data_IF_880783318006
#
_entry.id   IF_880783318006
#
_cell.length_a   1.000
_cell.length_b   1.000
_cell.length_c   1.000
_cell.angle_alpha   90.00
_cell.angle_beta   90.00
_cell.angle_gamma   90.00
#
_symmetry.space_group_name_H-M   'P 1'
#
loop_
_entity.id
_entity.type
_entity.pdbx_description
1 polymer ?
#
# COMPACT_ATOMS: atom_id res chain seq x y z
N UNK A 1 19.78 14.14 -22.78
CA UNK A 1 20.04 14.35 -21.54
C UNK A 1 18.72 13.31 -21.01
N UNK A 2 19.42 12.16 -20.06
CA UNK A 2 18.91 11.23 -19.52
C UNK A 2 17.89 11.78 -18.64
N UNK A 3 16.33 11.56 -18.99
CA UNK A 3 14.90 12.07 -18.33
C UNK A 3 15.00 11.51 -16.93
N UNK A 4 15.09 12.36 -16.09
CA UNK A 4 15.08 11.91 -14.80
C UNK A 4 13.77 10.90 -14.36
N UNK A 5 13.75 9.58 -14.00
CA UNK A 5 12.78 8.84 -13.32
C UNK A 5 12.44 8.98 -11.73
N UNK A 6 10.57 9.53 -12.08
CA UNK A 6 9.63 9.53 -10.51
C UNK A 6 9.23 8.30 -10.14
N UNK A 7 8.84 7.72 -8.79
CA UNK A 7 7.40 6.85 -8.49
C UNK A 7 7.29 7.67 -8.02
N UNK A 8 5.75 8.25 -8.34
CA UNK A 8 4.87 8.31 -7.09
C UNK A 8 3.83 7.15 -6.37
N UNK A 9 4.14 6.87 -5.33
CA UNK A 9 3.64 5.64 -4.51
C UNK A 9 3.10 5.69 -3.43
N UNK A 10 1.89 4.91 -3.41
CA UNK A 10 0.83 4.62 -2.08
C UNK A 10 2.39 4.33 -1.08
N UNK A 11 2.26 4.94 -0.09
CA UNK A 11 2.82 4.98 1.40
C UNK A 11 2.89 3.40 2.09
N UNK A 12 1.95 2.70 1.55
CA UNK A 12 2.15 1.26 1.90
C UNK A 12 3.17 0.25 1.17
N UNK A 13 3.99 0.64 0.54
CA UNK A 13 4.77 -0.20 -0.51
C UNK A 13 6.10 0.77 0.24
N UNK A 14 6.20 1.14 1.32
CA UNK A 14 6.88 2.12 1.78
C UNK A 14 8.50 0.65 2.17
N UNK A 15 7.89 -0.16 2.73
CA UNK A 15 9.18 -1.62 3.14
C UNK A 15 9.20 -2.47 1.95
N UNK A 16 8.52 -2.51 0.83
CA UNK A 16 8.57 -3.53 0.04
C UNK A 16 9.38 -2.21 -0.67
N UNK A 17 9.84 -1.46 -1.35
CA UNK A 17 10.29 -0.50 -1.96
C UNK A 17 11.78 -0.44 -1.88
N UNK A 18 12.06 -0.35 -0.14
CA UNK A 18 13.32 -0.45 0.55
C UNK A 18 14.02 -1.78 0.32
N UNK A 19 12.88 -2.84 0.53
CA UNK A 19 13.77 -4.13 0.20
C UNK A 19 13.87 -4.38 -1.25
N UNK A 20 13.38 -4.02 -2.48
CA UNK A 20 13.37 -4.27 -3.82
C UNK A 20 14.53 -3.53 -4.77
N UNK A 21 14.32 -2.32 -4.11
CA UNK A 21 15.34 -1.05 -4.75
C UNK A 21 16.81 -1.46 -4.18
N UNK A 22 17.47 -1.21 -5.72
CA UNK A 22 18.65 -1.11 -5.24
C UNK A 22 19.61 0.38 -4.47
N UNK A 23 20.21 0.85 -3.68
CA UNK A 23 20.53 1.80 -2.97
C UNK A 23 21.36 2.71 -3.95
N UNK A 24 21.75 2.61 -5.13
CA UNK A 24 22.38 3.20 -6.08
C UNK A 24 21.07 3.46 -7.12
N UNK A 25 20.23 3.42 -7.11
CA UNK A 25 19.26 3.26 -8.15
C UNK A 25 18.86 4.90 -8.23
N UNK A 26 18.99 5.69 -9.15
CA UNK A 26 18.48 7.23 -9.26
C UNK A 26 16.91 7.36 -9.69
N UNK A 27 16.25 6.90 -8.79
CA UNK A 27 15.17 7.08 -8.78
C UNK A 27 14.48 8.25 -7.91
N UNK A 28 13.60 9.41 -7.91
CA UNK A 28 12.92 9.99 -7.13
C UNK A 28 11.72 9.23 -6.78
N UNK A 29 11.45 9.10 -5.40
CA UNK A 29 10.48 8.73 -5.13
C UNK A 29 9.14 9.72 -4.18
N UNK A 30 8.19 9.56 -4.80
CA UNK A 30 7.23 10.83 -3.92
C UNK A 30 6.20 10.12 -3.34
N UNK A 31 6.55 9.49 -1.94
CA UNK A 31 5.02 9.03 -1.40
C UNK A 31 3.97 10.02 -0.73
N UNK A 32 2.87 9.49 -1.21
CA UNK A 32 1.71 10.26 -0.65
C UNK A 32 1.04 10.24 0.90
N UNK A 33 0.57 11.00 1.10
CA UNK A 33 -0.15 10.50 2.57
C UNK A 33 -0.88 9.69 2.77
N UNK A 34 -0.66 9.01 4.16
CA UNK A 34 -1.73 7.77 4.51
C UNK A 34 -2.58 8.09 4.77
N UNK A 35 -3.38 8.60 4.89
CA UNK A 35 -4.69 9.38 4.57
C UNK A 35 -5.36 9.45 3.34
N UNK A 36 -4.69 9.01 2.44
CA UNK A 36 -5.45 8.87 1.28
C UNK A 36 -6.57 7.55 1.49
N UNK A 37 -6.35 6.61 1.93
CA UNK A 37 -7.19 5.80 2.20
C UNK A 37 -8.51 5.78 2.67
N UNK A 38 -8.67 6.95 3.39
CA UNK A 38 -9.66 7.29 3.89
C UNK A 38 -10.31 8.78 3.24
N UNK A 39 -9.98 9.34 2.40
CA UNK A 39 -10.53 10.38 1.11
C UNK A 39 -10.27 10.19 0.30
N UNK A 40 -10.96 9.82 -0.89
CA UNK A 40 -10.87 10.27 -2.05
C UNK A 40 -10.25 11.28 -2.90
N UNK A 41 -10.88 12.74 -2.45
CA UNK A 41 -10.65 14.07 -2.60
C UNK A 41 -9.23 14.15 -2.26
N UNK A 42 -8.48 13.84 -1.33
CA UNK A 42 -7.14 13.88 -0.81
C UNK A 42 -5.95 13.08 -1.26
N UNK A 43 -6.74 11.89 -2.16
CA UNK A 43 -5.75 11.20 -2.76
C UNK A 43 -5.51 11.53 -4.10
N UNK A 44 -6.99 12.11 -4.60
CA UNK A 44 -6.57 13.27 -5.90
C UNK A 44 -5.75 14.41 -5.59
N UNK A 45 -5.85 15.16 -4.60
CA UNK A 45 -5.25 16.29 -4.61
C UNK A 45 -3.79 15.91 -4.58
N UNK A 46 -3.40 14.36 -3.75
CA UNK A 46 -1.92 14.54 -3.42
C UNK A 46 -1.22 13.83 -5.15
N UNK A 47 -1.89 12.85 -5.59
CA UNK A 47 -1.71 12.44 -6.91
C UNK A 47 -1.24 13.88 -7.73
N UNK A 48 -2.15 15.29 -7.77
CA UNK A 48 -1.98 16.22 -8.70
C UNK A 48 -0.44 16.71 -8.03
N UNK A 49 -0.29 17.31 -6.85
CA UNK A 49 0.71 17.42 -5.91
C UNK A 49 1.93 16.57 -6.38
N UNK A 50 1.80 15.67 -6.22
CA UNK A 50 3.17 14.44 -6.32
C UNK A 50 3.98 14.68 -7.95
N UNK A 51 2.78 14.83 -8.56
CA UNK A 51 2.93 14.67 -10.34
C UNK A 51 3.77 16.20 -10.73
N UNK A 52 3.04 16.92 -9.79
CA UNK A 52 3.65 18.35 -9.92
C UNK A 52 4.97 18.77 -9.53
N UNK A 53 5.54 18.17 -9.11
CA UNK A 53 6.96 17.76 -8.07
C UNK A 53 7.77 16.92 -8.85
N UNK A 54 7.34 16.13 -9.79
CA UNK A 54 7.96 15.10 -10.64
C UNK A 54 8.18 15.95 -11.84
N UNK A 55 7.34 16.72 -12.38
CA UNK A 55 7.86 17.75 -13.43
C UNK A 55 7.64 17.33 -14.35
N UNK A 56 8.55 17.31 -15.47
CA UNK A 56 9.05 16.73 -16.77
C UNK A 56 9.50 15.29 -16.29
N UNK A 57 9.87 14.44 -15.43
CA UNK A 57 10.75 13.46 -15.42
C UNK A 57 9.20 12.56 -15.94
N UNK A 58 10.12 11.13 -16.14
CA UNK A 58 9.65 10.13 -16.59
C UNK A 58 8.87 9.42 -15.11
N UNK A 59 7.48 9.34 -15.40
CA UNK A 59 6.43 9.14 -14.08
C UNK A 59 6.06 7.46 -14.11
N UNK A 60 5.84 6.90 -13.45
CA UNK A 60 5.39 5.73 -13.12
C UNK A 60 4.39 5.83 -11.30
N UNK A 61 3.30 5.60 -12.02
CA UNK A 61 2.69 5.60 -10.47
C UNK A 61 2.04 4.22 -9.75
N UNK A 62 2.51 3.89 -8.56
CA UNK A 62 2.62 2.47 -7.80
C UNK A 62 1.54 2.87 -7.00
N UNK A 63 -0.10 2.20 -7.66
CA UNK A 63 -1.20 2.88 -6.92
C UNK A 63 -2.48 1.67 -7.70
N UNK A 64 -2.76 1.14 -7.06
CA UNK A 64 -3.70 -0.07 -7.27
C UNK A 64 -4.51 0.44 -8.13
N UNK A 65 -5.06 0.31 -9.25
CA UNK A 65 -6.01 0.61 -10.43
C UNK A 65 -7.50 0.93 -9.56
N UNK A 66 -7.65 0.42 -8.61
CA UNK A 66 -9.01 0.55 -8.26
C UNK A 66 -9.13 0.70 -6.69
N UNK A 67 -8.18 1.52 -6.46
CA UNK A 67 -7.76 2.29 -5.65
C UNK A 67 -8.47 3.70 -5.21
N UNK A 68 -9.58 3.76 -3.87
CA UNK A 68 -10.36 4.75 -3.56
C UNK A 68 -10.19 6.13 -3.72
N UNK A 69 -10.19 6.81 -5.30
CA UNK A 69 -10.01 8.11 -5.71
C UNK A 69 -10.90 8.51 -6.27
N UNK A 70 -11.23 10.17 -6.53
CA UNK A 70 -11.99 10.99 -6.76
C UNK A 70 -12.34 10.83 -8.92
N UNK A 71 -11.18 10.31 -9.21
CA UNK A 71 -11.17 9.75 -10.65
C UNK A 71 -10.34 8.55 -11.14
N UNK A 72 -10.54 7.70 -11.98
CA UNK A 72 -9.97 6.72 -12.09
C UNK A 72 -8.39 6.86 -11.84
N UNK A 73 -7.83 6.09 -11.36
CA UNK A 73 -6.11 5.88 -11.75
C UNK A 73 -5.70 5.82 -12.81
N UNK A 74 -5.89 4.89 -13.67
CA UNK A 74 -5.74 4.54 -15.10
C UNK A 74 -5.94 6.38 -15.75
N UNK A 75 -7.18 6.70 -15.56
CA UNK A 75 -7.11 8.09 -16.32
C UNK A 75 -6.73 9.32 -15.89
N UNK A 76 -6.41 9.57 -14.75
CA UNK A 76 -4.88 10.32 -14.30
C UNK A 76 -3.73 9.98 -14.83
N UNK A 77 -3.55 8.71 -14.70
CA UNK A 77 -1.93 8.04 -15.19
C UNK A 77 -2.04 8.44 -16.67
N UNK A 78 -3.11 8.17 -17.54
CA UNK A 78 -3.15 8.73 -19.11
C UNK A 78 -3.14 10.46 -19.28
N UNK A 79 -3.74 11.03 -18.11
CA UNK A 79 -3.78 12.41 -18.28
C UNK A 79 -2.32 13.56 -17.90
N UNK A 80 -1.06 12.45 -17.91
CA UNK A 80 0.07 13.40 -17.39
C UNK A 80 0.99 12.40 -17.93
N UNK A 81 0.40 11.48 -19.19
CA UNK A 81 1.71 10.47 -19.53
C UNK A 81 2.05 9.58 -18.54
N UNK A 82 1.96 9.08 -17.73
CA UNK A 82 2.59 7.99 -16.73
C UNK A 82 2.22 6.73 -17.18
N UNK A 83 3.13 6.13 -16.80
CA UNK A 83 2.98 4.35 -16.34
C UNK A 83 2.03 4.09 -14.66
N UNK A 84 1.18 2.74 -15.08
CA UNK A 84 0.61 2.79 -13.87
C UNK A 84 0.32 1.30 -13.79
N UNK A 85 0.46 0.91 -12.29
CA UNK A 85 -0.03 -0.77 -12.84
C UNK A 85 -1.53 -1.42 -12.98
N UNK A 86 -1.05 -2.68 -13.47
CA UNK A 86 -2.39 -3.19 -13.64
C UNK A 86 -3.02 -4.02 -12.87
N UNK A 87 -2.38 -4.23 -11.36
CA UNK A 87 -3.17 -4.67 -10.50
C UNK A 87 -4.07 -3.76 -9.82
N UNK A 88 -5.36 -4.51 -8.87
CA UNK A 88 -6.25 -4.02 -8.80
C UNK A 88 -5.94 -2.92 -6.95
N UNK A 89 -5.26 -3.87 -6.62
CA UNK A 89 -4.41 -2.91 -5.69
C UNK A 89 -3.38 -2.87 -4.94
N UNK A 90 -3.27 -3.22 -3.55
CA UNK A 90 -1.48 -2.71 -3.21
C UNK A 90 -1.45 -4.42 -2.98
N UNK A 91 -2.03 -5.26 -2.69
CA UNK A 91 -2.18 -6.64 -2.31
C UNK A 91 -1.89 -7.26 -3.45
N UNK A 92 -2.45 -7.21 -4.19
CA UNK A 92 -2.36 -7.72 -5.79
C UNK A 92 -0.93 -7.71 -6.35
N UNK A 93 -0.67 -5.78 -6.32
CA UNK A 93 0.94 -5.56 -6.76
C UNK A 93 1.85 -6.40 -6.22
N UNK A 94 1.45 -6.73 -4.55
CA UNK A 94 2.73 -7.55 -4.05
C UNK A 94 2.79 -8.87 -3.92
N UNK A 95 1.40 -9.84 -4.63
CA UNK A 95 1.72 -11.25 -4.39
C UNK A 95 1.20 -11.76 -5.83
N UNK A 96 0.94 -11.23 -6.45
CA UNK A 96 -0.19 -11.38 -8.06
C UNK A 96 -1.50 -11.48 -7.39
N UNK A 97 -2.39 -11.86 -8.94
CA UNK A 97 -4.13 -11.54 -8.27
C UNK A 97 -4.11 -13.31 -8.32
N UNK A 98 -3.53 -14.03 -8.39
CA UNK A 98 -3.79 -15.67 -8.03
C UNK A 98 -3.49 -15.86 -6.69
N UNK A 99 -2.61 -15.32 -5.99
CA UNK A 99 -2.09 -15.42 -4.78
C UNK A 99 -2.97 -14.71 -4.14
N UNK A 100 -3.30 -13.83 -4.21
CA UNK A 100 -4.14 -12.80 -3.66
C UNK A 100 -5.63 -13.54 -3.25
N UNK A 101 -6.03 -13.72 -4.59
CA UNK A 101 -7.26 -14.45 -4.49
C UNK A 101 -7.30 -15.78 -3.59
N UNK A 102 -6.61 -16.70 -3.57
CA UNK A 102 -6.11 -17.93 -2.80
C UNK A 102 -6.21 -17.73 -1.14
N UNK A 103 -5.66 -16.25 -0.67
CA UNK A 103 -5.55 -16.06 0.63
C UNK A 103 -6.79 -15.02 0.71
N UNK A 104 -7.04 -14.28 0.11
CA UNK A 104 -8.20 -13.65 0.45
C UNK A 104 -9.76 -14.78 0.55
N UNK A 105 -9.64 -16.39 0.45
CA UNK A 105 -10.88 -16.71 0.99
C UNK A 105 -11.06 -16.75 2.28
N UNK A 106 -12.57 -17.16 2.61
CA UNK A 106 -12.87 -17.25 4.47
C UNK A 106 -12.85 -16.09 5.27
N UNK A 107 -13.37 -14.62 4.32
CA UNK A 107 -13.15 -13.59 4.75
C UNK A 107 -11.66 -13.42 5.60
N UNK A 108 -10.90 -13.69 4.88
CA UNK A 108 -9.66 -13.29 5.46
C UNK A 108 -8.70 -11.78 4.77
N UNK A 109 -8.82 -10.67 5.96
CA UNK A 109 -7.84 -9.80 5.25
C UNK A 109 -6.32 -9.71 5.18
N UNK A 110 -5.87 -9.50 4.31
CA UNK A 110 -4.21 -9.39 3.83
C UNK A 110 -3.78 -8.02 3.99
N UNK A 111 -2.78 -8.14 5.46
CA UNK A 111 -1.94 -7.19 5.83
C UNK A 111 -0.96 -6.62 5.61
N UNK A 112 0.26 -5.57 5.29
CA UNK A 112 1.33 -5.57 5.11
C UNK A 112 1.68 -4.79 6.50
N UNK A 113 3.52 -4.87 6.61
CA UNK A 113 3.65 -3.64 7.63
C UNK A 113 3.06 -2.30 7.22
N UNK A 114 3.20 -1.65 5.84
CA UNK A 114 2.62 -0.48 6.00
C UNK A 114 0.96 -0.17 6.26
N UNK A 115 0.18 -1.46 5.95
CA UNK A 115 -1.32 -1.64 6.48
C UNK A 115 -1.09 -1.07 8.22
N UNK A 116 -0.35 -1.84 8.33
CA UNK A 116 -0.99 -1.68 10.50
C UNK A 116 -0.07 -0.26 10.95
N UNK A 117 0.91 0.26 9.95
CA UNK A 117 1.54 1.66 10.11
C UNK A 117 0.28 2.55 9.83
N UNK A 118 -0.47 2.28 9.11
CA UNK A 118 -1.56 3.11 8.29
C UNK A 118 -2.84 3.17 9.26
N UNK A 119 -3.20 1.77 9.60
CA UNK A 119 -4.39 1.92 10.83
C UNK A 119 -3.56 2.22 12.48
N UNK A 120 -2.57 1.91 12.71
CA UNK A 120 -1.77 2.18 13.83
C UNK A 120 -1.88 4.28 14.20
N UNK A 121 -1.44 4.79 12.41
CA UNK A 121 -1.55 6.03 12.70
C UNK A 121 -3.09 7.15 12.28
N UNK A 122 -4.09 6.17 12.02
CA UNK A 122 -5.65 6.57 11.24
C UNK A 122 -6.42 6.61 13.40
N UNK A 123 -5.98 5.95 14.23
CA UNK A 123 -6.23 5.84 15.29
C UNK A 123 -5.63 7.22 16.73
N UNK A 124 -4.47 6.97 16.33
CA UNK A 124 -3.32 7.90 16.72
C UNK A 124 -3.89 9.86 16.29
N UNK A 125 -3.58 9.69 15.00
CA UNK A 125 -3.47 11.33 14.75
C UNK A 125 -4.63 11.83 13.99
N UNK A 126 -5.44 10.68 13.56
CA UNK A 126 -6.84 10.40 12.47
C UNK A 126 -8.11 11.10 13.60
N UNK A 127 -7.91 10.77 14.44
CA UNK A 127 -8.83 10.69 15.68
C UNK A 127 -10.05 9.89 15.12
N UNK A 128 -9.71 8.73 14.35
CA UNK A 128 -10.50 7.24 13.74
C UNK A 128 -10.42 6.62 15.32
N UNK A 129 -12.04 6.04 16.01
CA UNK A 129 -12.10 5.44 17.29
C UNK A 129 -11.72 3.99 16.96
N UNK A 130 -10.81 3.06 18.27
CA UNK A 130 -10.74 2.39 17.89
C UNK A 130 -11.88 1.18 17.77
N UNK A 131 -13.07 1.62 18.31
CA UNK A 131 -14.20 1.04 18.20
C UNK A 131 -14.56 0.79 16.44
N UNK A 132 -14.65 1.96 15.59
CA UNK A 132 -14.86 2.22 14.63
C UNK A 132 -13.94 0.85 13.54
N UNK A 133 -12.65 1.17 13.96
CA UNK A 133 -11.90 0.20 13.11
C UNK A 133 -12.01 -1.31 13.23
N UNK A 134 -12.65 -1.49 14.72
CA UNK A 134 -13.13 -3.24 15.01
C UNK A 134 -14.23 -3.44 14.58
N UNK A 135 -15.39 -2.41 14.24
CA UNK A 135 -16.64 -2.45 13.51
C UNK A 135 -16.41 -2.48 11.83
N UNK A 136 -15.12 -2.33 11.45
CA UNK A 136 -14.76 -2.27 9.83
C UNK A 136 -14.20 -3.86 9.96
N UNK A 137 -13.32 -4.04 10.27
CA UNK A 137 -12.64 -5.07 10.29
C UNK A 137 -13.47 -6.24 11.07
N UNK A 138 -14.21 -6.43 11.72
CA UNK A 138 -15.19 -7.41 12.44
C UNK A 138 -16.28 -8.08 11.45
N UNK A 139 -15.61 -7.48 9.97
CA UNK A 139 -16.64 -8.73 8.62
C UNK A 139 -15.34 -9.69 9.10
N UNK A 140 -13.92 -9.99 9.25
CA UNK A 140 -12.99 -10.74 8.78
C UNK A 140 -13.09 -11.87 9.86
N UNK A 141 -12.47 -13.17 9.67
CA UNK A 141 -12.42 -13.84 10.40
C UNK A 141 -10.69 -14.27 10.80
N UNK A 142 -10.10 -13.90 10.21
CA UNK A 142 -8.44 -13.67 10.27
C UNK A 142 -7.62 -12.34 9.40
N UNK A 143 -6.65 -12.35 9.95
CA UNK A 143 -5.68 -10.94 9.12
C UNK A 143 -4.70 -11.97 9.06
N UNK A 144 -4.45 -12.12 7.84
CA UNK A 144 -3.15 -13.06 7.26
C UNK A 144 -1.82 -10.94 7.43
N UNK A 145 -0.71 -11.07 8.02
CA UNK A 145 0.29 -10.65 7.96
C UNK A 145 1.46 -11.18 7.03
N UNK A 146 1.99 -10.14 5.99
CA UNK A 146 2.72 -10.84 5.00
C UNK A 146 4.13 -10.17 5.82
N UNK A 147 5.05 -11.68 5.70
CA UNK A 147 6.34 -11.28 6.22
C UNK A 147 7.30 -11.76 5.08
N UNK A 148 8.52 -10.96 4.57
CA UNK A 148 9.26 -11.06 3.44
C UNK A 148 10.40 -11.89 4.29
N UNK A 149 10.76 -11.99 5.86
CA UNK A 149 11.67 -12.81 6.38
C UNK A 149 12.98 -11.34 6.26
N UNK A 150 13.13 -10.47 5.99
CA UNK A 150 14.08 -9.34 6.52
C UNK A 150 13.88 -8.77 7.69
N UNK A 151 12.61 -8.32 7.65
CA UNK A 151 11.99 -7.66 9.15
C UNK A 151 10.93 -8.64 9.36
N UNK A 152 11.22 -9.80 10.16
CA UNK A 152 10.18 -10.19 10.75
C UNK A 152 9.43 -9.64 11.92
N UNK A 153 8.34 -10.33 11.89
CA UNK A 153 7.14 -9.18 13.32
C UNK A 153 7.79 -9.87 14.65
N UNK A 154 7.98 -9.07 15.43
CA UNK A 154 8.03 -9.34 16.44
C UNK A 154 7.01 -10.08 17.54
N UNK A 155 6.60 -10.82 18.47
CA UNK A 155 5.57 -11.16 19.18
C UNK A 155 4.65 -9.89 19.60
N UNK A 156 5.51 -8.58 20.20
CA UNK A 156 4.73 -7.73 20.84
C UNK A 156 4.29 -6.77 19.84
N UNK A 157 4.40 -6.99 18.41
CA UNK A 157 3.98 -6.53 17.51
C UNK A 157 2.64 -6.66 16.91
N UNK A 158 2.47 -8.19 16.91
CA UNK A 158 1.60 -9.20 16.92
C UNK A 158 0.37 -9.37 18.03
N UNK A 159 0.81 -9.22 19.04
CA UNK A 159 0.14 -8.85 20.52
C UNK A 159 -0.60 -7.27 20.25
N UNK A 160 -0.20 -6.25 20.06
CA UNK A 160 0.00 -4.99 20.42
C UNK A 160 -1.14 -5.05 18.82
N UNK A 161 -1.12 -5.37 17.33
CA UNK A 161 -1.77 -5.45 16.90
C UNK A 161 -3.38 -6.53 16.76
N UNK A 162 -3.03 -7.65 17.57
CA UNK A 162 -4.55 -8.53 17.96
C UNK A 162 -5.09 -7.00 18.74
N UNK A 163 -4.37 -6.59 20.07
CA UNK A 163 -5.41 -5.94 21.18
C UNK A 163 -5.67 -4.50 20.29
N UNK A 164 -5.43 -4.25 19.19
CA UNK A 164 -6.01 -2.93 18.78
C UNK A 164 -7.31 -3.75 17.75
N UNK A 165 -7.10 -4.93 17.00
CA UNK A 165 -8.11 -5.06 16.22
C UNK A 165 -9.09 -5.86 17.15
N UNK A 166 -8.84 -7.00 17.65
CA UNK A 166 -9.44 -8.10 18.12
C UNK A 166 -10.01 -8.94 17.20
N UNK A 167 -9.11 -9.33 15.63
CA UNK A 167 -9.13 -10.06 15.11
C UNK A 167 -7.72 -11.14 14.74
N UNK A 168 -8.18 -12.04 14.93
CA UNK A 168 -7.19 -13.58 14.81
C UNK A 168 -5.94 -13.15 13.60
N UNK A 169 -4.68 -13.39 13.93
CA UNK A 169 -3.70 -12.90 13.42
C UNK A 169 -2.68 -13.91 12.90
N UNK A 170 -2.45 -14.72 11.34
CA UNK A 170 -1.73 -15.51 10.93
C UNK A 170 -0.66 -14.46 9.99
N UNK A 171 0.91 -15.42 10.08
CA UNK A 171 1.47 -15.36 9.30
C UNK A 171 1.96 -15.96 7.92
N UNK A 172 2.03 -15.41 7.03
CA UNK A 172 2.35 -15.73 5.70
C UNK A 172 3.68 -15.37 5.26
N UNK A 173 4.60 -15.86 5.22
CA UNK A 173 5.65 -16.17 5.01
C UNK A 173 5.64 -15.71 3.34
N UNK A 174 6.45 -14.35 2.49
CA UNK A 174 6.25 -14.47 0.81
C UNK A 174 7.41 -14.04 0.48
N UNK A 175 7.79 -14.14 -0.93
CA UNK A 175 9.14 -13.32 -1.36
C UNK A 175 8.36 -12.34 -2.21
N UNK A 176 8.96 -11.11 -2.65
CA UNK A 176 9.14 -10.25 -3.37
C UNK A 176 9.00 -10.25 -4.81
N UNK A 177 9.20 -11.64 -5.33
CA UNK A 177 9.68 -11.78 -6.99
C UNK A 177 8.39 -11.55 -7.44
N UNK A 178 7.20 -11.10 -7.63
CA UNK A 178 6.09 -10.68 -8.36
C UNK A 178 6.15 -8.84 -8.56
N UNK A 179 6.34 -8.85 -6.98
CA UNK A 179 6.51 -7.17 -6.80
C UNK A 179 7.71 -6.91 -7.45
N UNK A 180 8.73 -7.39 -7.60
CA UNK A 180 9.79 -6.70 -8.85
C UNK A 180 9.64 -6.62 -10.16
N UNK A 181 9.01 -7.84 -11.15
CA UNK A 181 8.81 -7.53 -11.85
C UNK A 181 7.68 -6.72 -12.52
N UNK A 182 6.85 -6.06 -11.61
CA UNK A 182 6.23 -4.38 -12.50
C UNK A 182 6.80 -3.75 -11.81
#
# INVERSE_FOLDING_TARGET
>A
MKNEKSLISCPIFRDELEIVLPSDMDLNIYFMDQRIHTDARLMFQQLKMAAAKAGDSDISLLIGRECYCEISIVDFAKSINARTLQEKNCIEAILGPEKTDKLQKNRTAIHTRGWMRMIRQSISFDGIMRDTIRIMLGYFERIVLLDYGVRPFSDEDILAYYDLLQVPIEIEQVKLDYFKDD
#
